data_IF_262537106032
#
_entry.id   IF_262537106032
#
_cell.length_a   1.000
_cell.length_b   1.000
_cell.length_c   1.000
_cell.angle_alpha   90.00
_cell.angle_beta   90.00
_cell.angle_gamma   90.00
#
_symmetry.space_group_name_H-M   'P 1'
#
loop_
_entity.id
_entity.type
_entity.pdbx_description
1 polymer ?
#
# COMPACT_ATOMS: atom_id res chain seq x y z
N UNK A 1 -13.29 3.37 -13.90
CA UNK A 1 -13.68 4.64 -13.17
C UNK A 1 -13.01 5.74 -13.91
N UNK A 2 -13.47 6.92 -13.64
CA UNK A 2 -12.89 8.41 -14.13
C UNK A 2 -11.52 8.55 -13.45
N UNK A 3 -10.34 8.89 -13.98
CA UNK A 3 -9.01 8.82 -13.11
C UNK A 3 -8.44 9.78 -14.04
N UNK A 4 -7.89 10.70 -13.39
CA UNK A 4 -6.74 11.77 -14.25
C UNK A 4 -7.16 12.19 -15.60
N UNK A 5 -8.18 12.70 -15.62
CA UNK A 5 -8.97 12.35 -17.38
C UNK A 5 -9.42 11.27 -17.94
N UNK A 6 -8.95 9.72 -17.99
CA UNK A 6 -9.00 8.82 -18.16
C UNK A 6 -10.28 7.85 -18.08
N UNK A 7 -10.69 7.08 -18.19
CA UNK A 7 -10.99 5.63 -17.97
C UNK A 7 -10.02 4.78 -17.20
N UNK A 8 -10.50 4.00 -16.42
CA UNK A 8 -9.18 2.89 -15.77
C UNK A 8 -10.51 1.51 -15.40
N UNK A 9 -9.82 0.55 -15.35
CA UNK A 9 -10.61 -0.79 -15.18
C UNK A 9 -10.56 -0.61 -13.29
N UNK A 10 -11.39 -1.02 -12.66
CA UNK A 10 -11.63 -1.04 -11.21
C UNK A 10 -10.27 -2.58 -11.08
N UNK A 11 -10.26 -3.25 -12.02
CA UNK A 11 -9.49 -4.46 -11.88
C UNK A 11 -7.78 -3.77 -11.90
N UNK A 12 -7.14 -2.72 -12.43
CA UNK A 12 -6.15 -2.10 -12.75
C UNK A 12 -5.71 -1.93 -11.26
N UNK A 13 -6.26 -1.66 -10.43
CA UNK A 13 -6.14 -1.60 -8.56
C UNK A 13 -5.64 -3.07 -8.07
N UNK A 14 -6.82 -3.85 -8.40
CA UNK A 14 -6.16 -5.20 -7.19
C UNK A 14 -5.96 -6.43 -8.03
N UNK A 15 -5.42 -5.98 -9.35
CA UNK A 15 -4.40 -6.72 -10.08
C UNK A 15 -3.26 -7.07 -9.10
N UNK A 16 -2.58 -5.84 -8.05
CA UNK A 16 -1.55 -6.15 -7.29
C UNK A 16 -2.17 -6.71 -6.04
N UNK A 17 -2.99 -6.49 -5.18
CA UNK A 17 -3.17 -7.31 -4.38
C UNK A 17 -3.95 -8.72 -4.69
N UNK A 18 -3.78 -9.10 -6.07
CA UNK A 18 -4.44 -10.80 -6.61
C UNK A 18 -3.20 -11.23 -6.60
N UNK A 19 -1.86 -10.67 -7.11
CA UNK A 19 -0.69 -11.69 -6.88
C UNK A 19 -0.54 -12.08 -5.98
N UNK A 20 -0.05 -11.49 -4.60
CA UNK A 20 0.19 -12.02 -3.50
C UNK A 20 -0.91 -13.12 -2.85
N UNK A 21 -2.34 -12.72 -2.88
CA UNK A 21 -3.55 -13.45 -2.69
C UNK A 21 -3.71 -14.98 -3.42
N UNK A 22 -3.65 -14.81 -4.79
CA UNK A 22 -3.36 -16.07 -5.43
C UNK A 22 -2.29 -16.90 -5.00
N UNK A 23 -1.25 -16.90 -4.39
CA UNK A 23 -0.33 -17.79 -4.27
C UNK A 23 -0.28 -17.83 -3.07
N UNK A 24 -0.92 -17.18 -1.87
CA UNK A 24 -1.27 -17.74 -0.40
C UNK A 24 0.33 -16.93 0.45
N UNK A 25 0.67 -15.88 -0.03
CA UNK A 25 2.10 -15.09 0.25
C UNK A 25 1.07 -14.10 1.59
N UNK A 26 1.55 -14.08 2.35
CA UNK A 26 1.60 -12.22 3.32
C UNK A 26 1.80 -11.12 2.67
N UNK A 27 1.00 -10.37 2.65
CA UNK A 27 1.52 -8.89 1.85
C UNK A 27 0.55 -8.31 3.02
N UNK A 28 1.24 -7.08 3.21
CA UNK A 28 1.33 -5.79 4.41
C UNK A 28 0.97 -4.37 3.36
N UNK A 29 0.52 -3.61 3.69
CA UNK A 29 0.56 -2.61 2.97
C UNK A 29 0.70 -1.24 3.83
N UNK A 30 1.81 -0.77 3.44
CA UNK A 30 2.04 0.45 4.54
C UNK A 30 2.24 1.91 3.85
N UNK A 31 2.31 3.29 4.57
CA UNK A 31 2.06 4.88 3.83
C UNK A 31 3.50 4.60 3.38
N UNK A 32 3.71 5.14 2.24
CA UNK A 32 5.13 5.42 1.58
C UNK A 32 5.00 6.76 1.09
N UNK A 33 4.36 7.54 1.42
CA UNK A 33 4.54 9.54 1.38
C UNK A 33 3.17 9.66 0.63
N UNK A 34 3.57 10.90 -0.07
CA UNK A 34 2.80 11.44 -1.23
C UNK A 34 3.46 11.53 -2.66
N UNK A 35 2.29 11.44 -3.52
CA UNK A 35 2.43 11.91 -5.09
C UNK A 35 2.60 13.37 -4.59
N UNK A 36 3.23 13.41 -6.34
CA UNK A 36 3.64 15.10 -6.19
C UNK A 36 2.15 15.83 -6.68
N UNK A 37 1.19 15.44 -6.39
CA UNK A 37 -0.39 15.43 -6.67
C UNK A 37 -0.90 15.73 -4.67
N UNK A 38 0.05 15.32 -4.12
CA UNK A 38 -0.71 15.23 -3.08
C UNK A 38 -1.31 14.13 -2.05
N UNK A 39 -1.51 12.81 -3.43
CA UNK A 39 -2.22 11.85 -2.84
C UNK A 39 -1.61 10.54 -1.97
N UNK A 40 -2.31 10.18 -1.26
CA UNK A 40 -1.50 8.96 -0.41
C UNK A 40 -0.97 8.32 -1.28
N UNK A 41 0.21 7.09 -1.25
CA UNK A 41 0.60 6.13 -1.87
C UNK A 41 0.83 5.45 -1.01
N UNK A 42 0.77 3.84 -1.14
CA UNK A 42 1.13 2.54 -0.13
C UNK A 42 2.29 1.83 -0.85
N UNK A 43 2.91 1.65 -0.52
CA UNK A 43 3.51 0.30 -0.76
C UNK A 43 3.30 -1.22 -0.31
N UNK A 44 3.19 -2.31 -0.71
CA UNK A 44 2.84 -3.60 -0.57
C UNK A 44 4.57 -4.59 -0.47
N UNK A 45 4.33 -5.31 0.78
CA UNK A 45 5.34 -5.63 1.51
C UNK A 45 4.87 -7.20 1.27
N UNK A 46 5.35 -8.28 0.60
CA UNK A 46 5.40 -9.71 0.23
C UNK A 46 6.44 -10.16 0.93
N UNK A 47 6.25 -11.16 1.81
CA UNK A 47 7.08 -12.04 2.27
C UNK A 47 7.00 -13.75 2.31
N UNK A 48 7.39 -14.44 2.61
CA UNK A 48 7.44 -15.67 2.86
C UNK A 48 6.19 -16.39 3.38
N UNK A 49 5.63 -17.42 2.91
CA UNK A 49 4.90 -18.09 3.64
C UNK A 49 4.91 -18.02 5.19
N UNK A 50 3.29 -17.82 5.86
CA UNK A 50 3.72 -17.69 6.90
C UNK A 50 4.61 -16.69 8.33
N UNK A 51 5.25 -15.51 6.90
CA UNK A 51 6.13 -14.53 7.49
C UNK A 51 5.35 -13.24 7.90
N UNK A 52 4.37 -13.10 8.00
CA UNK A 52 3.32 -12.30 8.31
C UNK A 52 4.24 -11.12 9.16
N UNK A 53 4.56 -11.64 10.38
CA UNK A 53 5.25 -10.51 11.48
C UNK A 53 6.31 -10.08 11.19
N UNK A 54 7.45 -10.72 9.85
CA UNK A 54 8.31 -10.09 8.95
C UNK A 54 7.98 -9.06 8.12
N UNK A 55 6.82 -8.89 7.47
CA UNK A 55 6.01 -8.12 6.63
C UNK A 55 5.55 -6.76 7.51
N UNK A 56 5.10 -6.96 8.93
CA UNK A 56 4.45 -5.98 9.49
C UNK A 56 6.06 -4.81 10.48
N UNK A 57 6.99 -6.12 10.51
CA UNK A 57 7.96 -5.61 11.28
C UNK A 57 8.80 -4.50 10.24
N UNK A 58 8.86 -5.00 9.21
CA UNK A 58 9.50 -3.90 7.95
C UNK A 58 8.66 -2.89 7.52
N UNK A 59 7.28 -2.81 7.72
CA UNK A 59 6.50 -1.50 7.55
C UNK A 59 6.28 -0.58 8.83
N UNK A 60 6.58 -1.59 9.95
CA UNK A 60 6.75 -0.64 10.94
C UNK A 60 8.29 0.31 10.67
N UNK A 61 9.32 -0.50 10.64
CA UNK A 61 10.80 0.26 10.22
C UNK A 61 10.12 1.11 9.29
N UNK A 62 9.71 0.68 8.15
CA UNK A 62 10.06 1.98 6.98
C UNK A 62 9.16 2.78 7.21
N UNK A 63 8.12 2.97 8.28
CA UNK A 63 7.04 3.71 8.24
C UNK A 63 8.08 4.70 9.34
N UNK A 64 9.41 5.04 9.88
CA UNK A 64 10.15 5.56 11.00
C UNK A 64 10.76 6.44 9.58
N UNK A 65 11.47 6.07 8.80
CA UNK A 65 11.88 6.39 7.53
C UNK A 65 11.29 7.39 7.04
N UNK A 66 10.04 6.86 6.21
CA UNK A 66 9.50 7.44 5.38
C UNK A 66 8.10 8.63 5.69
N UNK A 67 7.85 8.65 7.84
CA UNK A 67 7.13 9.45 7.56
C UNK A 67 5.60 8.51 8.03
N UNK A 68 5.23 7.63 8.36
CA UNK A 68 4.11 7.25 8.36
C UNK A 68 2.65 7.80 7.96
N UNK A 69 1.59 7.60 8.71
CA UNK A 69 0.10 7.84 8.60
C UNK A 69 0.23 9.03 8.71
N UNK A 70 0.08 10.06 8.11
CA UNK A 70 -1.19 11.45 8.25
C UNK A 70 -2.16 11.57 8.03
N UNK A 71 -2.85 11.87 8.96
CA UNK A 71 -4.55 12.03 8.50
C UNK A 71 -4.86 13.13 7.64
N UNK A 72 -5.63 13.03 6.87
CA UNK A 72 -5.95 14.12 5.93
C UNK A 72 -6.99 14.87 7.20
N UNK A 73 -7.07 16.54 6.77
CA UNK A 73 -7.71 17.58 7.04
C UNK A 73 -8.82 17.51 7.94
N UNK A 74 -9.41 17.49 8.94
CA UNK A 74 -10.42 17.29 9.53
C UNK A 74 -11.45 16.46 10.24
N UNK A 75 -10.10 15.17 10.04
CA UNK A 75 -10.30 13.89 10.80
C UNK A 75 -9.10 13.39 11.93
N UNK A 76 -8.83 14.80 12.63
CA UNK A 76 -7.63 15.21 13.19
C UNK A 76 -8.11 14.00 14.81
#
# INVERSE_FOLDING_TARGET
>A
LPINGGRRLGADQLFWAGLSGEVHLPSTVAPAGLTKSGLPCGLQIVGDFLQDRTCIEFARLMSQELGGFVPPPGYE
#
